data_IF_676413499631
#
_entry.id   IF_676413499631
#
_cell.length_a   1.000
_cell.length_b   1.000
_cell.length_c   1.000
_cell.angle_alpha   90.00
_cell.angle_beta   90.00
_cell.angle_gamma   90.00
#
_symmetry.space_group_name_H-M   'P 1'
#
loop_
_entity.id
_entity.type
_entity.pdbx_description
1 polymer ?
#
# COMPACT_ATOMS: atom_id res chain seq x y z
N UNK A 1 54.78 -0.13 30.06
CA UNK A 1 53.68 0.56 30.56
C UNK A 1 53.14 1.29 29.92
N UNK A 2 53.23 2.36 29.22
CA UNK A 2 53.16 3.52 28.42
C UNK A 2 52.12 2.88 26.96
N UNK A 3 52.74 1.84 26.50
CA UNK A 3 52.31 1.11 25.22
C UNK A 3 51.35 0.37 25.10
N UNK A 4 51.06 -0.16 26.75
CA UNK A 4 49.52 -0.71 26.93
C UNK A 4 48.39 -0.18 27.35
N UNK A 5 48.46 1.74 27.77
CA UNK A 5 47.77 2.49 27.61
C UNK A 5 47.01 3.12 26.87
N UNK A 6 48.26 3.27 25.95
CA UNK A 6 48.08 3.95 24.23
C UNK A 6 47.12 2.82 23.77
N UNK A 7 47.45 1.45 23.48
CA UNK A 7 46.69 0.36 22.91
C UNK A 7 44.88 0.45 23.55
N UNK A 8 44.54 0.48 24.84
CA UNK A 8 44.09 0.33 25.59
C UNK A 8 42.45 1.81 25.20
N UNK A 9 43.51 3.11 25.13
CA UNK A 9 42.16 4.16 24.88
C UNK A 9 42.34 3.79 23.36
N UNK A 10 42.61 3.30 22.54
CA UNK A 10 42.46 3.47 20.82
C UNK A 10 41.22 2.35 20.92
N UNK A 11 41.56 0.93 21.93
CA UNK A 11 40.09 0.22 21.81
C UNK A 11 38.76 1.40 22.63
N UNK A 12 39.13 1.85 23.18
CA UNK A 12 38.13 2.09 23.98
C UNK A 12 37.15 3.08 22.86
N UNK A 13 38.11 4.55 22.37
CA UNK A 13 37.53 5.36 21.16
C UNK A 13 36.79 4.55 19.85
N UNK A 14 37.38 3.27 19.72
CA UNK A 14 37.07 2.81 18.36
C UNK A 14 35.90 2.54 18.65
N UNK A 15 35.86 1.39 20.08
CA UNK A 15 34.30 1.31 20.51
C UNK A 15 32.97 2.33 20.96
N UNK A 16 34.02 3.26 20.94
CA UNK A 16 32.62 4.53 21.27
C UNK A 16 32.33 4.73 20.37
N UNK A 17 33.58 4.97 19.17
CA UNK A 17 32.80 5.46 17.65
C UNK A 17 31.82 4.44 17.01
N UNK A 18 32.16 3.37 17.15
CA UNK A 18 31.44 2.31 16.84
C UNK A 18 29.76 2.40 17.18
N UNK A 19 29.91 2.14 18.45
CA UNK A 19 28.46 2.62 19.25
C UNK A 19 27.80 3.16 18.50
N UNK A 20 28.43 5.06 19.02
CA UNK A 20 27.38 5.98 18.64
C UNK A 20 27.76 6.07 17.01
N UNK A 21 28.04 5.33 16.14
CA UNK A 21 27.93 5.08 14.72
C UNK A 21 26.09 4.20 14.47
N UNK A 22 26.31 3.04 15.62
CA UNK A 22 25.61 2.75 14.82
C UNK A 22 24.29 2.81 16.02
N UNK A 23 24.29 3.72 16.76
CA UNK A 23 23.46 4.08 17.30
C UNK A 23 22.48 5.24 16.86
N UNK A 24 23.54 6.21 15.88
CA UNK A 24 22.96 6.94 14.86
C UNK A 24 22.08 6.45 13.62
N UNK A 25 22.72 5.36 13.31
CA UNK A 25 22.31 4.58 12.18
C UNK A 25 20.85 3.97 12.56
N UNK A 26 20.37 3.45 13.84
CA UNK A 26 19.47 3.28 14.00
C UNK A 26 18.36 3.91 14.22
N UNK A 27 18.93 4.94 14.92
CA UNK A 27 17.54 6.10 14.86
C UNK A 27 17.40 6.94 13.92
N UNK A 28 18.34 6.97 12.75
CA UNK A 28 17.76 7.50 11.90
C UNK A 28 17.09 6.43 11.34
N UNK A 29 17.43 5.19 10.79
CA UNK A 29 16.93 4.07 10.17
C UNK A 29 15.11 3.96 10.79
N UNK A 30 14.80 4.31 12.06
CA UNK A 30 13.60 4.02 12.69
C UNK A 30 12.91 5.38 12.13
N UNK A 31 13.37 6.48 12.14
CA UNK A 31 12.90 7.51 11.73
C UNK A 31 12.24 7.89 10.44
N UNK A 32 13.32 6.83 9.51
CA UNK A 32 12.84 7.20 7.95
C UNK A 32 12.02 6.03 7.59
N UNK A 33 12.19 4.91 8.14
CA UNK A 33 10.37 4.07 8.58
C UNK A 33 9.24 4.29 9.19
N UNK A 34 9.44 5.15 10.49
CA UNK A 34 8.01 5.90 10.82
C UNK A 34 7.66 7.17 9.25
N UNK A 35 8.86 7.97 8.96
CA UNK A 35 8.61 8.95 8.38
C UNK A 35 7.74 8.72 6.74
N UNK A 36 8.05 7.18 6.41
CA UNK A 36 7.59 6.74 5.08
C UNK A 36 6.60 5.54 5.16
N UNK A 37 6.14 4.93 6.62
CA UNK A 37 5.65 3.64 6.48
C UNK A 37 4.58 3.42 7.30
N UNK A 38 4.62 4.68 8.91
CA UNK A 38 3.99 4.56 9.89
C UNK A 38 2.49 5.49 9.65
N UNK A 39 1.68 5.31 9.43
CA UNK A 39 0.41 5.40 9.85
C UNK A 39 -0.32 6.24 10.76
N UNK A 40 -0.52 6.95 11.25
CA UNK A 40 -1.29 7.44 12.64
C UNK A 40 -2.98 7.21 12.93
N UNK A 41 -3.06 7.72 13.63
CA UNK A 41 -4.74 8.02 14.46
C UNK A 41 -5.24 8.43 13.30
N UNK A 42 -5.49 9.23 12.45
CA UNK A 42 -5.95 9.96 11.54
C UNK A 42 -5.79 9.31 9.89
N UNK A 43 -5.29 7.95 9.84
CA UNK A 43 -4.93 7.78 8.93
C UNK A 43 -3.83 8.17 7.85
N UNK A 44 -2.55 9.32 8.36
CA UNK A 44 -2.04 9.93 7.64
C UNK A 44 -0.61 9.31 7.79
N UNK A 45 -0.29 8.84 6.49
CA UNK A 45 1.41 8.49 6.36
C UNK A 45 2.58 9.01 7.17
N UNK A 46 2.94 9.17 7.96
CA UNK A 46 4.20 9.75 8.47
C UNK A 46 3.94 11.24 8.25
N UNK A 47 5.21 11.78 8.45
CA UNK A 47 5.01 13.44 7.77
C UNK A 47 4.48 13.68 6.43
N UNK A 48 4.74 12.82 5.62
CA UNK A 48 4.02 13.16 4.33
C UNK A 48 2.07 13.72 4.36
N UNK A 49 1.76 13.40 5.65
CA UNK A 49 0.83 13.34 5.92
C UNK A 49 -0.63 14.49 5.37
N UNK A 50 0.04 15.83 5.63
CA UNK A 50 -0.01 17.06 4.55
C UNK A 50 -0.35 17.15 3.04
N UNK A 51 0.40 16.15 2.18
CA UNK A 51 0.54 15.67 0.95
C UNK A 51 -0.22 14.75 0.77
N UNK A 52 -1.59 15.50 0.29
CA UNK A 52 -2.71 14.79 -0.27
C UNK A 52 -2.75 14.86 -2.20
N UNK A 53 -2.40 14.03 -2.84
CA UNK A 53 -2.39 14.22 -4.04
C UNK A 53 -3.71 14.03 -4.40
N UNK A 54 -4.48 14.14 -3.86
CA UNK A 54 -5.85 14.20 -5.08
C UNK A 54 -6.30 15.54 -4.29
N UNK A 55 -6.57 16.04 -3.12
CA UNK A 55 -6.87 17.47 -2.15
C UNK A 55 -7.01 18.88 -2.95
N UNK A 56 -6.10 18.67 -3.95
CA UNK A 56 -6.11 19.67 -5.22
C UNK A 56 -6.95 19.39 -6.69
N UNK A 57 -7.83 18.38 -6.72
CA UNK A 57 -8.25 17.71 -8.04
C UNK A 57 -10.14 18.40 -7.71
N UNK A 58 -10.51 19.39 -7.20
CA UNK A 58 -11.82 20.31 -7.24
C UNK A 58 -12.04 20.89 -8.71
N UNK A 59 -11.53 19.38 -9.67
CA UNK A 59 -11.66 19.65 -11.02
C UNK A 59 -13.08 18.77 -11.17
N UNK A 60 -13.62 19.75 -12.53
CA UNK A 60 -14.82 19.24 -13.13
C UNK A 60 -15.05 17.66 -13.28
N UNK A 61 -14.05 17.16 -13.73
CA UNK A 61 -14.10 15.37 -13.68
C UNK A 61 -14.02 14.86 -12.17
N UNK A 62 -14.25 15.83 -11.07
CA UNK A 62 -14.01 15.00 -9.95
C UNK A 62 -15.42 15.31 -9.28
N UNK A 63 -15.75 16.21 -9.69
CA UNK A 63 -17.59 16.75 -9.79
C UNK A 63 -18.40 15.94 -10.30
N UNK A 64 -18.10 15.64 -11.46
CA UNK A 64 -18.75 14.51 -12.49
C UNK A 64 -18.73 12.74 -11.75
N UNK A 65 -17.46 12.70 -10.82
CA UNK A 65 -17.57 11.47 -10.29
C UNK A 65 -18.27 11.14 -9.11
N UNK A 66 -18.11 12.33 -8.63
CA UNK A 66 -18.78 12.18 -7.12
C UNK A 66 -19.98 12.53 -7.06
N UNK A 67 -20.92 12.87 -8.80
CA UNK A 67 -22.43 12.67 -8.88
C UNK A 67 -22.42 11.52 -9.65
N UNK A 68 -21.53 10.41 -9.75
CA UNK A 68 -21.86 9.05 -10.74
C UNK A 68 -21.71 8.15 -9.43
N UNK A 69 -20.59 8.29 -8.47
CA UNK A 69 -20.77 7.06 -7.59
C UNK A 69 -22.18 7.59 -6.50
N UNK A 70 -22.65 8.69 -6.50
CA UNK A 70 -23.83 9.03 -5.52
C UNK A 70 -25.07 8.29 -6.47
N UNK A 71 -25.20 8.01 -7.51
CA UNK A 71 -26.14 7.38 -8.58
C UNK A 71 -25.96 5.86 -8.64
N UNK A 72 -24.80 5.25 -8.08
CA UNK A 72 -24.66 3.84 -8.28
C UNK A 72 -24.75 3.12 -6.84
N UNK A 73 -25.78 2.04 -6.67
CA UNK A 73 -25.61 1.04 -5.73
C UNK A 73 -23.78 0.88 -4.65
N UNK A 74 -23.59 1.09 -3.57
CA UNK A 74 -22.68 1.00 -2.95
C UNK A 74 -23.08 -0.08 -1.62
N UNK A 75 -22.31 -0.81 -1.45
CA UNK A 75 -22.02 -2.02 0.04
C UNK A 75 -20.83 -1.81 0.57
N UNK A 76 -20.98 -1.94 2.19
CA UNK A 76 -19.90 -1.99 2.35
C UNK A 76 -19.48 -3.24 2.81
N UNK A 77 -18.06 -3.78 2.65
CA UNK A 77 -17.83 -5.25 2.94
C UNK A 77 -16.83 -5.01 4.47
N UNK A 78 -16.72 -6.16 5.03
CA UNK A 78 -15.71 -6.25 6.27
C UNK A 78 -15.26 -7.52 6.15
N UNK A 79 -14.05 -7.79 6.38
CA UNK A 79 -13.17 -9.23 6.63
C UNK A 79 -12.36 -8.99 7.34
N UNK A 80 -11.09 -10.14 7.95
CA UNK A 80 -10.35 -9.80 8.73
C UNK A 80 -8.51 -10.74 7.92
N UNK A 81 -7.94 -9.56 8.26
CA UNK A 81 -6.43 -10.17 7.24
C UNK A 81 -5.99 -11.65 8.40
N UNK A 82 -5.14 -11.82 7.93
CA UNK A 82 -4.64 -13.33 8.44
C UNK A 82 -4.08 -12.78 10.07
N UNK A 83 -3.92 -11.93 9.78
CA UNK A 83 -2.71 -11.18 11.41
C UNK A 83 -4.00 -10.44 12.38
N UNK A 84 -5.00 -10.95 11.58
CA UNK A 84 -6.11 -10.33 12.43
C UNK A 84 -6.90 -8.54 12.33
N UNK A 85 -6.45 -8.26 11.37
CA UNK A 85 -6.86 -6.47 11.12
C UNK A 85 -7.86 -6.58 10.62
N UNK A 86 -9.13 -5.77 11.18
CA UNK A 86 -10.00 -5.29 10.51
C UNK A 86 -9.38 -5.02 8.96
N UNK A 87 -9.98 -5.52 7.55
CA UNK A 87 -10.23 -4.93 6.56
C UNK A 87 -11.63 -4.16 6.42
N UNK A 88 -12.01 -3.48 4.98
CA UNK A 88 -13.13 -2.92 4.69
C UNK A 88 -12.74 -2.31 3.06
N UNK A 89 -13.64 -2.58 2.81
CA UNK A 89 -13.68 -2.47 0.91
C UNK A 89 -15.21 -1.92 1.12
N UNK A 90 -15.06 -0.70 -0.50
CA UNK A 90 -16.82 -0.89 -1.27
C UNK A 90 -16.71 -1.43 -2.21
N UNK A 91 -17.99 -2.06 -2.11
CA UNK A 91 -18.23 -3.05 -3.15
C UNK A 91 -19.78 -2.12 -4.18
N UNK A 92 -19.32 -1.92 -5.65
CA UNK A 92 -19.91 -1.38 -6.23
C UNK A 92 -20.47 -3.00 -7.53
N UNK A 93 -22.04 -3.07 -7.38
CA UNK A 93 -22.61 -4.44 -7.46
C UNK A 93 -22.70 -4.25 -9.27
N UNK A 94 -22.48 -4.76 -9.86
CA UNK A 94 -23.07 -4.23 -11.57
C UNK A 94 -24.53 -4.46 -11.25
N UNK A 95 -25.52 -4.06 -12.40
CA UNK A 95 -26.54 -4.24 -12.53
C UNK A 95 -27.36 -5.41 -13.21
N UNK A 96 -26.60 -6.05 -14.14
CA UNK A 96 -26.67 -7.37 -14.33
C UNK A 96 -25.40 -8.33 -13.75
N UNK A 97 -25.68 -9.56 -13.21
CA UNK A 97 -25.38 -10.78 -12.68
C UNK A 97 -24.36 -11.65 -14.00
N UNK A 98 -23.23 -11.13 -14.09
CA UNK A 98 -22.33 -11.55 -15.39
C UNK A 98 -21.16 -12.49 -14.55
N UNK A 99 -21.16 -12.36 -13.07
CA UNK A 99 -20.27 -13.62 -12.13
C UNK A 99 -18.61 -12.82 -12.98
N UNK A 100 -18.33 -11.58 -13.26
CA UNK A 100 -17.58 -10.95 -13.86
C UNK A 100 -16.83 -9.73 -12.59
N UNK A 101 -15.68 -10.12 -11.81
CA UNK A 101 -15.45 -8.97 -10.96
C UNK A 101 -14.21 -8.22 -11.04
N UNK A 102 -13.92 -7.28 -10.55
CA UNK A 102 -12.67 -6.42 -10.16
C UNK A 102 -12.05 -5.98 -8.77
N UNK A 103 -10.79 -6.67 -8.68
CA UNK A 103 -10.74 -6.11 -7.33
C UNK A 103 -9.63 -4.84 -7.63
N UNK A 104 -9.84 -3.58 -7.30
CA UNK A 104 -9.05 -2.45 -8.00
C UNK A 104 -7.71 -2.16 -6.85
N UNK A 105 -7.02 -2.02 -6.68
CA UNK A 105 -5.69 -1.70 -5.09
C UNK A 105 -5.63 -0.65 -5.50
N UNK A 106 -5.81 0.77 -4.49
CA UNK A 106 -5.26 1.88 -4.43
C UNK A 106 -3.44 1.99 -4.17
N UNK A 107 -3.46 3.26 -5.04
CA UNK A 107 -2.06 4.01 -4.56
C UNK A 107 -1.83 3.75 -3.09
N UNK A 108 -0.52 4.17 -3.32
CA UNK A 108 0.42 4.99 -1.59
C UNK A 108 -0.28 6.18 -0.87
N UNK A 109 -0.77 6.18 0.49
CA UNK A 109 -1.25 7.16 0.95
C UNK A 109 -2.75 7.00 0.58
N UNK A 110 -3.23 6.91 -0.73
CA UNK A 110 -4.61 6.75 -0.79
C UNK A 110 -5.33 5.76 0.24
N UNK A 111 -6.85 6.11 -0.15
CA UNK A 111 -7.84 5.02 0.23
C UNK A 111 -9.28 4.66 -1.00
N UNK A 112 -9.74 4.22 -0.90
CA UNK A 112 -11.02 3.47 -1.99
C UNK A 112 -11.57 5.19 -3.16
N UNK A 113 -11.49 6.03 -2.21
CA UNK A 113 -11.20 7.10 -3.05
C UNK A 113 -10.93 7.72 -4.21
N UNK A 114 -9.40 7.15 -3.86
CA UNK A 114 -8.35 7.30 -5.16
C UNK A 114 -8.21 6.70 -6.35
N UNK A 115 -8.99 5.98 -6.24
CA UNK A 115 -8.58 4.42 -7.12
C UNK A 115 -10.26 4.62 -8.01
N UNK A 116 -11.35 5.30 -7.21
CA UNK A 116 -13.01 5.22 -7.92
C UNK A 116 -12.82 5.68 -9.69
N UNK A 117 -11.94 6.46 -9.78
CA UNK A 117 -12.27 7.51 -10.75
C UNK A 117 -11.34 6.54 -12.27
N UNK A 118 -11.21 5.06 -11.44
CA UNK A 118 -10.20 4.00 -12.61
C UNK A 118 -11.68 3.51 -12.54
N UNK A 119 -12.10 3.00 -11.60
CA UNK A 119 -13.16 1.66 -11.43
C UNK A 119 -14.58 2.58 -12.55
N UNK A 120 -14.57 3.57 -12.59
CA UNK A 120 -15.96 3.95 -13.46
C UNK A 120 -15.93 3.46 -14.55
N UNK A 121 -14.98 3.32 -15.47
CA UNK A 121 -15.44 2.61 -16.65
C UNK A 121 -15.92 0.73 -16.66
N UNK A 122 -15.23 0.52 -15.40
CA UNK A 122 -15.55 -1.16 -15.76
C UNK A 122 -16.82 -1.04 -15.00
N UNK A 123 -17.14 -0.67 -14.00
CA UNK A 123 -18.75 -0.61 -13.63
C UNK A 123 -19.95 0.01 -14.56
N UNK A 124 -19.37 0.59 -15.52
CA UNK A 124 -19.94 0.99 -16.64
C UNK A 124 -20.03 -0.56 -17.58
N UNK A 125 -18.83 -0.85 -17.67
CA UNK A 125 -18.94 -1.95 -18.70
C UNK A 125 -19.54 -3.21 -18.05
N UNK A 126 -20.04 -3.14 -16.67
CA UNK A 126 -21.21 -4.45 -16.05
C UNK A 126 -20.06 -5.16 -15.20
N UNK A 127 -19.02 -4.81 -15.15
CA UNK A 127 -18.27 -5.58 -13.70
C UNK A 127 -18.85 -5.46 -12.43
N UNK A 128 -18.81 -6.17 -11.56
CA UNK A 128 -18.94 -5.82 -10.02
C UNK A 128 -17.14 -5.55 -9.82
N UNK A 129 -17.43 -4.47 -9.04
CA UNK A 129 -16.06 -3.78 -8.32
C UNK A 129 -15.48 -3.62 -6.54
N UNK A 130 -14.51 -4.37 -6.52
CA UNK A 130 -14.40 -4.18 -4.81
C UNK A 130 -12.99 -3.22 -4.86
N UNK A 131 -13.34 -1.85 -4.54
CA UNK A 131 -12.28 -1.48 -3.64
C UNK A 131 -11.84 -1.03 -2.36
N UNK A 132 -10.89 -2.30 -1.92
CA UNK A 132 -10.72 -2.27 -0.76
C UNK A 132 -9.89 -1.31 -0.10
N UNK A 133 -9.62 -0.88 1.14
CA UNK A 133 -8.81 0.23 1.39
C UNK A 133 -7.79 -1.05 2.33
N UNK A 134 -6.25 -0.51 1.60
CA UNK A 134 -5.30 -0.95 2.16
C UNK A 134 -5.07 -1.23 3.58
N UNK A 135 -4.53 -2.34 4.38
CA UNK A 135 -3.98 -2.23 5.95
C UNK A 135 -3.52 -0.74 5.93
N UNK A 136 -3.97 -0.16 6.97
CA UNK A 136 -3.31 1.05 7.74
C UNK A 136 -4.14 2.72 6.59
N UNK A 137 -5.10 1.87 5.74
CA UNK A 137 -5.85 2.99 4.71
C UNK A 137 -6.80 3.09 5.12
N UNK A 138 -7.47 4.13 4.88
CA UNK A 138 -8.83 4.62 4.98
C UNK A 138 -10.00 3.99 6.56
N UNK A 139 -10.55 2.95 6.01
CA UNK A 139 -11.59 2.58 7.20
C UNK A 139 -10.73 0.56 7.43
N UNK A 140 -9.77 0.63 6.68
CA UNK A 140 -9.08 -0.73 7.17
C UNK A 140 -7.89 -0.31 8.39
N UNK A 141 -7.80 -1.36 9.19
CA UNK A 141 -7.16 -1.34 10.66
C UNK A 141 -5.37 -1.69 10.15
N UNK A 142 -4.89 -0.83 10.76
CA UNK A 142 -3.18 -1.26 10.33
C UNK A 142 -2.08 0.36 10.89
N UNK A 143 -0.91 -0.03 10.94
CA UNK A 143 -0.07 0.93 11.11
C UNK A 143 0.59 1.35 10.84
N UNK A 144 1.26 0.32 9.75
CA UNK A 144 2.18 0.17 8.86
C UNK A 144 1.81 0.03 7.48
N UNK A 145 2.34 0.99 6.22
CA UNK A 145 2.56 0.19 5.17
C UNK A 145 3.49 -0.91 4.88
N UNK A 146 3.35 -1.85 4.15
CA UNK A 146 4.55 -2.67 3.56
C UNK A 146 4.91 -2.61 2.51
N UNK A 147 4.38 -1.56 1.67
CA UNK A 147 4.73 -1.82 0.22
C UNK A 147 4.64 -2.95 -0.34
N UNK A 148 3.56 -3.61 -0.28
CA UNK A 148 2.87 -4.79 -1.22
C UNK A 148 3.00 -6.20 -0.10
N UNK A 149 4.29 -5.78 0.64
CA UNK A 149 4.55 -7.29 1.39
C UNK A 149 3.27 -7.87 2.24
N UNK A 150 2.27 -7.56 2.91
CA UNK A 150 1.23 -8.21 3.58
C UNK A 150 0.02 -7.48 2.47
N UNK A 151 -0.05 -6.52 2.16
CA UNK A 151 -1.26 -6.31 1.43
C UNK A 151 -1.43 -7.20 0.07
N UNK A 152 -0.63 -7.55 -0.16
CA UNK A 152 -0.76 -9.10 -1.30
C UNK A 152 -1.48 -10.23 -0.60
N UNK A 153 -1.56 -10.61 0.54
CA UNK A 153 -2.10 -11.62 1.63
C UNK A 153 -3.51 -10.59 1.56
N UNK A 154 -4.00 -9.72 1.80
CA UNK A 154 -5.19 -8.80 1.83
C UNK A 154 -5.76 -9.28 0.77
N UNK A 155 -5.27 -8.98 -0.03
CA UNK A 155 -5.81 -9.20 -1.45
C UNK A 155 -6.55 -10.52 -1.94
N UNK A 156 -5.50 -11.39 -1.22
CA UNK A 156 -6.01 -12.74 -1.42
C UNK A 156 -7.40 -13.22 0.01
N UNK A 157 -7.29 -12.44 0.47
CA UNK A 157 -8.43 -12.83 1.59
C UNK A 157 -9.44 -11.92 1.11
N UNK A 158 -9.59 -10.65 0.04
CA UNK A 158 -10.55 -10.14 -0.83
C UNK A 158 -10.80 -11.08 -1.71
N UNK A 159 -9.70 -11.56 -2.51
CA UNK A 159 -10.35 -13.18 -3.51
C UNK A 159 -11.34 -14.06 -2.71
N UNK A 160 -10.49 -14.75 -1.54
CA UNK A 160 -11.67 -15.73 -1.13
C UNK A 160 -12.81 -15.16 -0.71
N UNK A 161 -13.28 -14.11 -0.37
CA UNK A 161 -14.40 -13.14 0.02
C UNK A 161 -15.11 -13.35 -1.34
N UNK A 162 -14.95 -12.51 -2.43
CA UNK A 162 -15.55 -12.76 -3.66
C UNK A 162 -15.73 -14.38 -3.66
N UNK A 163 -15.34 -15.09 -3.66
CA UNK A 163 -15.32 -16.48 -4.31
C UNK A 163 -16.36 -17.28 -3.12
N UNK A 164 -16.76 -17.06 -2.07
CA UNK A 164 -17.41 -17.05 -0.92
C UNK A 164 -18.94 -16.73 -1.52
N UNK A 165 -19.21 -15.53 -1.77
CA UNK A 165 -19.96 -14.65 -2.65
C UNK A 165 -20.44 -15.21 -3.81
N UNK A 166 -19.72 -15.41 -4.86
CA UNK A 166 -20.06 -15.51 -5.85
C UNK A 166 -18.89 -17.01 -6.35
N UNK A 167 -19.17 -18.47 -6.37
CA UNK A 167 -18.13 -19.52 -6.47
C UNK A 167 -17.72 -19.63 -8.17
N UNK A 168 -18.95 -18.65 -8.77
CA UNK A 168 -18.19 -18.60 -10.73
C UNK A 168 -17.85 -17.43 -10.88
N UNK A 169 -17.35 -16.43 -9.79
CA UNK A 169 -16.85 -15.42 -10.18
C UNK A 169 -15.41 -15.63 -11.12
N UNK A 170 -15.51 -14.68 -12.08
CA UNK A 170 -14.15 -14.35 -13.06
C UNK A 170 -13.34 -12.29 -12.81
N UNK A 171 -12.84 -13.22 -11.71
CA UNK A 171 -11.98 -11.83 -11.39
C UNK A 171 -10.71 -11.48 -11.90
N UNK A 172 -10.78 -9.93 -11.97
CA UNK A 172 -9.61 -9.39 -12.53
C UNK A 172 -8.78 -8.72 -11.29
N UNK A 173 -7.58 -8.48 -11.07
CA UNK A 173 -6.70 -8.08 -10.14
C UNK A 173 -6.66 -6.55 -10.93
N UNK A 174 -6.72 -5.43 -10.32
CA UNK A 174 -6.38 -4.02 -11.14
C UNK A 174 -5.59 -3.31 -9.67
N UNK A 175 -4.36 -2.63 -10.22
CA UNK A 175 -3.48 -1.71 -9.34
C UNK A 175 -3.21 -0.84 -9.78
N UNK A 176 -3.08 0.44 -9.04
CA UNK A 176 -2.18 1.31 -9.33
C UNK A 176 -1.07 1.75 -8.69
N UNK A 177 -0.08 2.03 -8.71
CA UNK A 177 1.37 2.10 -7.99
C UNK A 177 1.69 1.30 -6.95
N UNK A 178 1.63 1.99 -5.58
CA UNK A 178 2.18 0.80 -4.80
C UNK A 178 0.84 -0.31 -4.61
N UNK A 179 -0.73 -0.10 -5.16
CA UNK A 179 -1.40 -1.63 -5.61
C UNK A 179 -1.12 -2.25 -6.55
N UNK A 180 -0.81 -1.59 -7.74
CA UNK A 180 -0.14 -2.27 -8.58
C UNK A 180 1.08 -3.01 -8.52
N UNK A 181 1.82 -2.79 -7.79
CA UNK A 181 2.95 -3.49 -7.16
C UNK A 181 2.29 -5.18 -5.86
N UNK A 182 1.75 -4.69 -5.31
CA UNK A 182 0.47 -5.77 -4.26
C UNK A 182 0.29 -6.46 -5.23
N UNK A 183 -1.15 -6.21 -6.53
CA UNK A 183 -1.21 -6.90 -7.06
C UNK A 183 -0.43 -8.17 -8.00
N UNK A 184 0.94 -7.37 -8.43
CA UNK A 184 1.73 -8.36 -9.17
C UNK A 184 2.10 -9.59 -7.68
N UNK A 185 2.60 -9.05 -6.59
CA UNK A 185 2.83 -9.90 -5.56
C UNK A 185 2.41 -10.72 -5.37
N UNK A 186 0.96 -10.46 -5.41
CA UNK A 186 0.05 -11.88 -4.64
C UNK A 186 -0.35 -12.45 -6.20
N UNK A 187 0.10 -12.26 -7.61
CA UNK A 187 0.11 -13.34 -8.38
C UNK A 187 1.38 -14.25 -8.12
N UNK A 188 2.00 -13.84 -7.61
CA UNK A 188 3.37 -14.74 -6.95
C UNK A 188 2.93 -15.96 -6.18
N UNK A 189 1.55 -15.94 -5.53
CA UNK A 189 1.50 -16.74 -4.48
C UNK A 189 0.46 -17.81 -4.63
N UNK A 190 0.41 -17.76 -6.54
CA UNK A 190 -0.44 -18.91 -6.94
C UNK A 190 -2.12 -18.71 -6.57
N UNK A 191 -2.33 -18.03 -7.09
CA UNK A 191 -4.14 -17.30 -6.86
C UNK A 191 -4.81 -18.79 -7.97
N UNK A 192 -6.25 -18.67 -7.21
CA UNK A 192 -7.22 -19.68 -7.70
C UNK A 192 -7.24 -19.38 -9.04
N UNK A 193 -8.30 -20.53 -10.03
CA UNK A 193 -8.29 -20.24 -11.66
C UNK A 193 -8.82 -19.38 -11.98
N UNK A 194 -9.63 -18.82 -10.91
CA UNK A 194 -10.99 -18.07 -11.12
C UNK A 194 -10.19 -16.59 -10.88
N UNK A 195 -9.00 -16.31 -10.79
CA UNK A 195 -8.48 -14.86 -11.06
C UNK A 195 -8.05 -15.13 -12.15
N UNK A 196 -8.19 -14.33 -13.61
CA UNK A 196 -8.04 -14.14 -14.86
C UNK A 196 -7.27 -13.66 -15.21
N UNK A 197 -6.78 -12.42 -14.91
CA UNK A 197 -5.99 -11.42 -15.39
C UNK A 197 -5.32 -10.76 -14.36
N UNK A 198 -4.28 -10.01 -13.91
CA UNK A 198 -3.75 -9.33 -13.19
C UNK A 198 -3.05 -7.97 -14.44
N UNK A 199 -3.93 -6.83 -14.04
CA UNK A 199 -3.38 -5.38 -14.60
C UNK A 199 -2.88 -4.09 -13.52
N UNK A 200 -1.76 -3.97 -13.97
CA UNK A 200 -1.01 -3.18 -13.48
C UNK A 200 -0.53 -1.83 -14.07
N UNK A 201 -1.26 -0.71 -13.26
CA UNK A 201 -0.57 0.58 -13.59
C UNK A 201 0.60 1.10 -12.68
N UNK A 202 1.50 1.65 -13.00
CA UNK A 202 2.51 2.17 -12.79
C UNK A 202 3.22 1.62 -11.35
N UNK A 203 3.44 0.28 -11.34
CA UNK A 203 4.22 -0.12 -10.44
C UNK A 203 5.25 -0.50 -10.16
N UNK A 204 5.86 -0.29 -9.55
CA UNK A 204 7.55 -0.65 -9.01
C UNK A 204 7.77 -1.91 -8.66
N UNK A 205 8.91 -1.88 -9.54
CA UNK A 205 9.36 -3.76 -9.59
C UNK A 205 10.21 -3.69 -7.97
N UNK A 206 10.85 -2.90 -7.03
CA UNK A 206 11.43 -3.24 -5.92
C UNK A 206 11.17 -1.71 -5.18
N UNK A 207 10.55 -2.40 -3.90
CA UNK A 207 10.58 -1.25 -3.03
C UNK A 207 11.82 -0.85 -2.36
N UNK A 208 12.81 -1.58 -2.69
CA UNK A 208 14.37 -0.90 -1.76
C UNK A 208 14.62 -0.32 -3.00
N UNK A 209 14.26 0.03 -4.44
CA UNK A 209 14.93 0.84 -5.92
C UNK A 209 13.81 1.83 -5.62
N UNK A 210 12.88 1.90 -5.14
CA UNK A 210 12.50 3.28 -4.76
C UNK A 210 12.53 3.68 -3.75
N UNK A 211 12.91 2.94 -2.55
CA UNK A 211 13.48 3.74 -1.43
C UNK A 211 14.69 4.51 -1.86
N UNK A 212 15.23 4.05 -2.11
CA UNK A 212 16.93 4.65 -2.44
C UNK A 212 16.41 5.74 -3.82
N UNK A 213 15.65 5.79 -4.59
CA UNK A 213 16.09 7.06 -5.48
C UNK A 213 15.11 8.14 -4.76
N UNK A 214 13.94 8.05 -3.47
CA UNK A 214 13.45 8.92 -2.59
C UNK A 214 14.10 9.27 -1.90
N UNK A 215 15.11 8.53 -1.08
CA UNK A 215 16.09 9.42 -0.50
C UNK A 215 17.01 10.06 -1.01
N UNK A 216 17.20 9.89 -1.87
CA UNK A 216 18.14 10.79 -2.93
C UNK A 216 17.66 12.12 -2.91
N UNK A 217 16.51 11.87 -3.71
CA UNK A 217 15.59 13.10 -4.91
C UNK A 217 14.90 13.86 -3.36
N UNK A 218 14.76 13.19 -2.27
CA UNK A 218 13.86 14.01 -1.13
C UNK A 218 14.76 14.97 -0.21
N UNK A 219 15.77 13.67 -0.09
CA UNK A 219 16.99 13.95 1.33
C UNK A 219 18.28 14.05 0.50
N UNK A 220 18.28 14.17 -0.49
CA UNK A 220 19.94 14.34 -0.89
C UNK A 220 21.00 13.28 -0.23
N UNK A 221 20.66 12.24 0.29
CA UNK A 221 21.10 11.12 1.46
C UNK A 221 22.00 9.68 0.02
N UNK A 222 22.98 9.59 0.57
CA UNK A 222 23.42 7.96 0.02
C UNK A 222 22.92 7.23 0.99
N UNK A 223 22.92 5.99 -0.49
CA UNK A 223 22.07 4.72 -0.10
C UNK A 223 22.68 4.55 1.50
N UNK A 224 24.00 4.14 1.24
CA UNK A 224 24.36 3.41 2.45
C UNK A 224 25.14 4.63 3.83
N UNK A 225 25.10 5.05 4.99
CA UNK A 225 24.07 3.86 5.80
C UNK A 225 22.80 3.88 6.20
N UNK A 226 22.21 4.34 5.59
CA UNK A 226 20.11 4.74 5.86
C UNK A 226 19.56 3.64 5.18
N UNK A 227 19.89 2.82 3.88
CA UNK A 227 19.27 1.77 3.66
C UNK A 227 20.14 0.64 3.33
N UNK A 228 20.08 -0.47 4.09
CA UNK A 228 20.55 -1.91 4.38
C UNK A 228 20.89 -2.43 3.22
#
# INVERSE_FOLDING_TARGET
MMFWKKKKFWIILTTAVIVLFTAISLFAGNYLVDYALYVDENGRVGSMGDYDPYAKQDTQLQKEFDAWIGSVPVQEWETKSEDGLKLWAQFLPAEEDQHNYIIAVHGYTANHHGIEPAVKPFVEAGYHVLTPDQRGCGNSEGRYLSMGYFEKRDVIVWINEILAYDEQANIVLYGESMGAATVLMAAGEGLPKQVKAVVEDCGYTSAYAMFKDQLKERFSLPEFPFLP
#
